data_IF_550405595399
#
_entry.id   IF_550405595399
#
_cell.length_a   1.000
_cell.length_b   1.000
_cell.length_c   1.000
_cell.angle_alpha   90.00
_cell.angle_beta   90.00
_cell.angle_gamma   90.00
#
_symmetry.space_group_name_H-M   'P 1'
#
loop_
_entity.id
_entity.type
_entity.pdbx_description
1 polymer ?
#
# COMPACT_ATOMS: atom_id res chain seq x y z
N UNK A 1 -3.00 -30.48 -1.99
CA UNK A 1 -3.87 -29.33 -1.52
C UNK A 1 -2.85 -29.10 -0.59
N UNK A 2 -2.13 -28.23 0.03
CA UNK A 2 -1.10 -28.06 1.15
C UNK A 2 -2.07 -26.77 1.94
N UNK A 3 -2.87 -26.88 2.75
CA UNK A 3 -3.93 -26.04 3.67
C UNK A 3 -2.97 -24.64 3.99
N UNK A 4 -3.55 -23.59 3.50
CA UNK A 4 -3.70 -22.14 3.57
C UNK A 4 -3.56 -22.11 5.15
N UNK A 5 -2.63 -22.22 5.75
CA UNK A 5 -2.28 -22.19 7.36
C UNK A 5 -2.22 -20.65 7.59
N UNK A 6 -3.37 -19.76 8.20
CA UNK A 6 -3.23 -18.41 8.23
C UNK A 6 -2.81 -18.05 9.68
N UNK A 7 -1.92 -17.49 10.20
CA UNK A 7 -0.88 -17.58 11.30
C UNK A 7 -2.13 -17.48 13.03
N UNK A 8 -1.35 -18.18 13.64
CA UNK A 8 -2.24 -18.41 14.98
C UNK A 8 -3.14 -17.21 15.72
N UNK A 9 -4.12 -17.35 16.15
CA UNK A 9 -4.40 -15.97 17.00
C UNK A 9 -3.18 -15.05 18.09
N UNK A 10 -2.34 -16.06 18.89
CA UNK A 10 -1.01 -15.58 19.69
C UNK A 10 -0.28 -15.08 18.57
N UNK A 11 -0.23 -15.75 17.35
CA UNK A 11 1.37 -15.18 16.42
C UNK A 11 0.80 -13.55 16.02
N UNK A 12 -0.42 -13.46 15.42
CA UNK A 12 -1.12 -12.07 15.07
C UNK A 12 -1.13 -11.09 16.02
N UNK A 13 -1.67 -11.13 16.79
CA UNK A 13 -1.44 -10.62 18.20
C UNK A 13 -0.26 -9.83 18.63
N UNK A 14 0.96 -10.85 18.22
CA UNK A 14 2.35 -10.55 18.80
C UNK A 14 2.68 -9.92 17.50
N UNK A 15 2.23 -9.89 16.25
CA UNK A 15 2.75 -9.65 15.12
C UNK A 15 2.44 -7.82 15.12
N UNK A 16 1.22 -7.86 15.18
CA UNK A 16 0.74 -6.16 15.82
C UNK A 16 0.73 -5.66 16.26
N UNK A 17 1.39 -5.92 17.54
CA UNK A 17 2.13 -5.29 18.83
C UNK A 17 3.50 -5.14 18.76
N UNK A 18 4.21 -6.13 17.70
CA UNK A 18 5.85 -5.58 17.45
C UNK A 18 5.76 -4.74 16.10
N UNK A 19 5.06 -4.60 15.36
CA UNK A 19 4.83 -3.50 14.19
C UNK A 19 4.21 -2.38 14.36
N UNK A 20 3.47 -2.38 15.38
CA UNK A 20 2.62 -0.83 15.55
C UNK A 20 3.82 -0.38 16.69
N UNK A 21 4.37 -1.10 17.57
CA UNK A 21 5.44 -0.37 18.72
C UNK A 21 6.61 0.04 18.10
N UNK A 22 6.92 -0.50 16.63
CA UNK A 22 7.79 -0.15 15.78
C UNK A 22 7.52 0.94 14.87
N UNK A 23 6.72 1.14 14.79
CA UNK A 23 5.92 2.25 13.39
C UNK A 23 5.77 3.12 14.29
N UNK A 24 5.08 3.37 15.61
CA UNK A 24 5.27 4.49 16.32
C UNK A 24 6.83 5.18 16.91
N UNK A 25 7.87 4.55 16.26
CA UNK A 25 8.99 5.26 16.80
C UNK A 25 10.12 5.45 15.42
N UNK A 26 9.30 4.73 14.46
CA UNK A 26 10.35 4.71 13.39
C UNK A 26 9.72 5.20 11.97
N UNK A 27 8.38 5.54 12.52
CA UNK A 27 7.04 5.53 10.78
C UNK A 27 7.42 6.96 10.37
N UNK A 28 8.08 6.69 9.14
CA UNK A 28 8.12 7.92 8.17
C UNK A 28 6.90 8.91 8.20
N UNK A 29 7.24 10.21 8.35
CA UNK A 29 6.35 11.19 8.04
C UNK A 29 6.28 11.75 6.56
N UNK A 30 5.39 11.44 5.60
CA UNK A 30 5.38 11.95 4.57
C UNK A 30 3.68 12.30 4.12
N UNK A 31 3.96 13.84 2.98
CA UNK A 31 2.46 14.55 2.61
C UNK A 31 1.12 13.53 2.91
N UNK A 32 1.27 12.80 1.76
CA UNK A 32 0.20 11.66 2.19
C UNK A 32 -0.04 11.01 3.12
N UNK A 33 0.04 10.86 4.39
CA UNK A 33 -0.06 10.65 5.50
C UNK A 33 -0.72 11.42 5.94
N UNK A 34 -0.70 12.74 6.12
CA UNK A 34 -1.73 14.02 7.00
C UNK A 34 -2.51 14.05 6.60
N UNK A 35 -3.21 13.10 5.15
CA UNK A 35 -4.44 14.01 4.62
C UNK A 35 -5.64 12.69 4.82
N UNK A 36 -6.74 12.44 4.66
CA UNK A 36 -7.94 11.90 5.23
C UNK A 36 -8.80 11.62 3.51
N UNK A 37 -8.28 12.90 2.48
CA UNK A 37 -8.71 13.46 1.37
C UNK A 37 -8.34 11.85 0.00
N UNK A 38 -9.17 11.43 -0.54
CA UNK A 38 -9.19 9.86 -0.90
C UNK A 38 -8.23 10.79 -3.12
N UNK A 39 -8.57 11.45 -3.42
CA UNK A 39 -8.40 11.92 -4.10
C UNK A 39 -6.62 12.20 -3.49
N UNK A 40 -6.54 13.06 -2.71
CA UNK A 40 -4.70 13.26 -2.53
C UNK A 40 -4.27 11.64 -1.99
N UNK A 41 -4.81 10.52 -1.17
CA UNK A 41 -4.23 9.23 -1.79
C UNK A 41 -4.08 8.80 -2.54
N UNK A 42 -5.45 8.33 -3.81
CA UNK A 42 -4.82 8.12 -4.94
C UNK A 42 -4.14 8.44 -5.50
N UNK A 43 -3.57 10.19 -6.00
CA UNK A 43 -2.27 10.64 -6.53
C UNK A 43 -1.24 10.07 -5.82
N UNK A 44 -0.78 10.07 -4.49
CA UNK A 44 -0.04 9.13 -3.85
C UNK A 44 0.47 7.99 -4.52
N UNK A 45 -0.60 7.29 -4.15
CA UNK A 45 -0.42 5.77 -4.59
C UNK A 45 -0.18 5.35 -6.11
N UNK A 46 -0.60 6.09 -7.09
CA UNK A 46 -0.55 6.22 -7.87
C UNK A 46 1.13 6.45 -8.72
N UNK A 47 1.59 7.24 -7.56
CA UNK A 47 3.04 8.08 -7.76
C UNK A 47 4.06 7.40 -7.89
N UNK A 48 3.89 6.37 -6.34
CA UNK A 48 4.75 5.57 -5.64
C UNK A 48 4.79 4.16 -6.70
N UNK A 49 3.86 4.10 -7.10
CA UNK A 49 4.32 2.86 -8.40
C UNK A 49 5.61 3.37 -9.22
N UNK A 50 6.82 1.99 -8.87
CA UNK A 50 7.51 1.78 -9.22
C UNK A 50 8.67 2.95 -9.41
N UNK A 51 8.55 4.34 -8.33
CA UNK A 51 8.77 5.31 -8.70
C UNK A 51 9.20 5.33 -6.15
N UNK A 52 10.51 6.05 -7.03
CA UNK A 52 11.18 6.28 -5.11
C UNK A 52 10.98 7.52 -4.43
N UNK A 53 10.16 7.92 -3.46
CA UNK A 53 9.42 8.90 -2.49
C UNK A 53 10.10 9.73 -2.64
N UNK A 54 11.58 10.01 -2.61
CA UNK A 54 12.03 11.20 -2.88
C UNK A 54 12.11 12.45 -4.58
N UNK A 55 11.48 11.13 -5.30
CA UNK A 55 10.96 11.29 -6.71
C UNK A 55 9.64 12.23 -6.42
N UNK A 56 9.03 11.43 -5.49
CA UNK A 56 7.54 11.97 -5.92
C UNK A 56 7.07 12.79 -4.69
N UNK A 57 7.74 13.25 -3.37
CA UNK A 57 7.45 14.25 -2.49
C UNK A 57 7.45 15.82 -3.83
N UNK A 58 8.14 15.90 -4.40
CA UNK A 58 8.04 17.69 -4.70
C UNK A 58 7.37 17.35 -5.77
N UNK A 59 7.14 15.97 -6.59
CA UNK A 59 5.94 16.01 -8.11
C UNK A 59 4.19 15.85 -7.46
N UNK A 60 4.39 15.36 -5.72
CA UNK A 60 2.92 15.03 -5.69
C UNK A 60 2.58 16.92 -4.99
N UNK A 61 3.37 17.70 -4.73
CA UNK A 61 2.71 19.10 -4.52
C UNK A 61 2.37 19.82 -5.45
N UNK A 62 3.60 19.74 -6.81
CA UNK A 62 3.29 20.83 -7.57
C UNK A 62 2.25 19.77 -9.00
N UNK A 63 1.74 18.54 -8.32
CA UNK A 63 0.05 17.66 -8.85
C UNK A 63 -0.95 18.78 -8.10
N UNK A 64 -0.37 18.49 -6.78
CA UNK A 64 -1.88 18.84 -6.37
C UNK A 64 -2.39 20.34 -6.54
N UNK A 65 -1.01 21.32 -6.08
CA UNK A 65 -1.17 22.94 -6.45
C UNK A 65 -1.67 23.26 -7.70
N UNK A 66 -1.50 22.34 -9.16
CA UNK A 66 -2.26 22.26 -10.30
C UNK A 66 -3.34 21.72 -10.34
N UNK A 67 -3.90 20.56 -10.02
CA UNK A 67 -4.90 19.39 -9.94
C UNK A 67 -5.49 19.34 -8.51
N UNK A 68 -6.19 20.49 -7.77
CA UNK A 68 -6.50 20.06 -6.60
C UNK A 68 -7.66 19.28 -6.19
N UNK A 69 -8.55 18.87 -7.01
CA UNK A 69 -9.44 18.04 -7.03
C UNK A 69 -9.57 16.92 -8.28
N UNK A 70 -11.31 15.95 -7.97
CA UNK A 70 -10.60 15.24 -9.33
C UNK A 70 -11.26 15.96 -10.55
N UNK A 71 -12.05 16.95 -10.50
CA UNK A 71 -13.23 17.54 -11.15
C UNK A 71 -11.61 18.43 -12.14
N UNK A 72 -10.54 19.39 -11.28
CA UNK A 72 -9.91 20.21 -11.99
C UNK A 72 -8.83 19.03 -12.83
N UNK A 73 -8.40 17.89 -12.67
CA UNK A 73 -8.06 16.91 -12.90
C UNK A 73 -8.30 16.43 -13.73
N UNK A 74 -10.12 16.26 -14.04
CA UNK A 74 -10.69 15.63 -15.36
C UNK A 74 -11.05 16.56 -16.40
N UNK A 75 -10.98 17.83 -16.26
CA UNK A 75 -11.18 18.94 -17.28
C UNK A 75 -9.98 19.27 -17.64
N UNK A 76 -8.48 18.75 -17.21
CA UNK A 76 -7.13 19.39 -17.71
C UNK A 76 -7.12 18.75 -18.99
N UNK A 77 -6.30 19.36 -19.75
CA UNK A 77 -6.10 19.36 -20.89
C UNK A 77 -5.01 17.77 -21.20
N UNK A 78 -4.94 16.75 -21.69
CA UNK A 78 -4.44 15.22 -21.66
C UNK A 78 -3.00 15.78 -21.56
N UNK A 79 -2.51 16.49 -22.60
CA UNK A 79 -1.06 17.09 -22.98
C UNK A 79 -0.23 17.83 -21.85
N UNK A 80 -1.10 18.55 -21.16
CA UNK A 80 -0.91 19.34 -19.70
C UNK A 80 -0.48 18.62 -18.50
N UNK A 81 -1.83 17.58 -18.67
CA UNK A 81 -1.70 16.27 -17.78
C UNK A 81 -0.20 15.45 -17.64
N UNK A 82 -0.20 15.11 -18.64
CA UNK A 82 0.92 14.20 -18.98
C UNK A 82 2.20 15.12 -18.82
N UNK A 83 2.29 16.28 -19.62
CA UNK A 83 3.25 17.08 -19.13
C UNK A 83 3.94 17.12 -17.55
N UNK A 84 2.86 17.62 -16.58
CA UNK A 84 3.02 17.74 -15.32
C UNK A 84 3.72 17.00 -14.53
N UNK A 85 3.40 15.20 -15.18
CA UNK A 85 3.78 14.02 -14.52
C UNK A 85 5.36 14.09 -15.15
N UNK A 86 5.79 14.77 -16.00
CA UNK A 86 7.31 14.48 -15.89
C UNK A 86 8.18 14.82 -14.68
N UNK A 87 9.47 14.15 -14.31
CA UNK A 87 9.78 12.93 -15.29
C UNK A 87 9.50 11.56 -14.15
N UNK A 88 8.79 11.74 -13.81
CA UNK A 88 8.28 10.77 -13.11
C UNK A 88 8.48 9.01 -13.88
N UNK A 89 8.15 9.10 -15.28
CA UNK A 89 7.88 7.95 -16.16
C UNK A 89 6.41 6.90 -15.93
N UNK A 90 6.85 6.14 -16.50
CA UNK A 90 5.55 5.31 -17.27
C UNK A 90 4.32 5.59 -17.21
N UNK A 91 4.19 6.84 -18.39
CA UNK A 91 3.32 7.92 -18.76
C UNK A 91 1.73 7.39 -19.06
N UNK A 92 1.30 6.36 -18.93
CA UNK A 92 0.26 5.58 -18.80
C UNK A 92 -0.60 5.78 -17.70
N UNK A 93 0.06 6.00 -16.19
CA UNK A 93 -0.31 6.25 -14.89
C UNK A 93 -0.70 7.35 -15.06
N UNK A 94 -0.19 8.93 -15.18
CA UNK A 94 -1.13 9.75 -15.34
C UNK A 94 -2.73 9.53 -16.27
N UNK A 95 -2.51 9.45 -17.21
CA UNK A 95 -3.74 9.01 -17.92
C UNK A 95 -4.61 8.22 -17.40
N UNK A 96 -4.02 7.16 -16.63
CA UNK A 96 -5.36 6.04 -16.05
C UNK A 96 -5.73 7.05 -14.90
N UNK A 97 -5.01 8.12 -13.76
CA UNK A 97 -5.24 8.78 -13.10
C UNK A 97 -6.23 10.05 -13.35
N UNK A 98 -5.94 10.49 -14.40
CA UNK A 98 -6.96 11.44 -15.29
C UNK A 98 -8.27 10.71 -15.53
N UNK A 99 -8.50 9.65 -15.93
CA UNK A 99 -9.77 8.41 -16.65
C UNK A 99 -10.21 8.32 -15.20
N UNK A 100 -9.78 7.98 -13.90
CA UNK A 100 -10.22 7.57 -13.00
C UNK A 100 -11.13 8.85 -12.77
N UNK A 101 -10.64 10.04 -12.69
CA UNK A 101 -10.96 11.95 -12.67
C UNK A 101 -12.05 12.12 -13.05
N UNK A 102 -11.92 11.53 -14.44
CA UNK A 102 -13.46 12.07 -15.75
C UNK A 102 -14.70 10.85 -15.27
N UNK A 103 -13.86 9.72 -14.83
CA UNK A 103 -15.73 8.73 -14.29
C UNK A 103 -15.94 9.19 -13.58
N UNK A 104 -15.23 9.65 -11.88
CA UNK A 104 -15.54 9.77 -10.92
C UNK A 104 -16.72 10.65 -11.08
N UNK A 105 -16.11 12.29 -12.02
CA UNK A 105 -17.12 13.29 -12.19
C UNK A 105 -18.05 13.12 -12.93
N UNK A 106 -18.36 11.96 -13.89
CA UNK A 106 -19.17 11.48 -14.51
C UNK A 106 -20.70 11.05 -13.99
N UNK A 107 -19.75 9.43 -12.93
CA UNK A 107 -20.64 8.53 -12.40
C UNK A 107 -21.24 8.68 -10.69
N UNK A 108 -20.33 10.21 -10.21
CA UNK A 108 -20.11 10.06 -8.39
C UNK A 108 -19.56 11.77 -8.51
N UNK A 109 -20.26 11.93 -9.32
CA UNK A 109 -20.09 13.68 -8.81
C UNK A 109 -18.65 14.37 -8.04
N UNK A 110 -17.67 13.37 -8.76
CA UNK A 110 -16.61 14.20 -8.85
C UNK A 110 -15.60 13.50 -7.23
N UNK A 111 -16.26 12.86 -6.13
CA UNK A 111 -15.66 11.86 -5.93
C UNK A 111 -15.87 9.80 -5.63
N UNK A 112 -14.46 9.87 -4.84
CA UNK A 112 -14.10 8.54 -4.59
C UNK A 112 -14.85 8.06 -3.51
N UNK A 113 -15.82 6.98 -3.98
CA UNK A 113 -16.30 6.08 -2.66
C UNK A 113 -15.47 5.52 -1.77
N UNK A 114 -16.28 5.13 -0.65
CA UNK A 114 -15.56 4.06 0.45
C UNK A 114 -15.97 2.72 0.01
N UNK A 115 -16.62 2.28 -0.61
CA UNK A 115 -16.96 1.03 -1.10
C UNK A 115 -15.90 0.26 -1.85
N UNK A 116 -15.62 -1.31 -1.84
CA UNK A 116 -15.13 -1.85 -2.53
C UNK A 116 -15.50 -2.06 -3.98
N UNK A 117 -16.40 -2.29 -4.10
CA UNK A 117 -17.25 -2.96 -5.50
C UNK A 117 -16.98 -1.72 -6.46
N UNK A 118 -17.22 -0.75 -5.67
CA UNK A 118 -17.60 0.85 -6.82
C UNK A 118 -15.86 1.03 -7.09
N UNK A 119 -15.17 1.00 -6.37
CA UNK A 119 -13.42 1.75 -6.00
C UNK A 119 -12.54 0.37 -7.32
N UNK A 120 -13.22 -0.96 -7.25
CA UNK A 120 -12.46 -1.69 -8.20
C UNK A 120 -13.20 -1.62 -9.61
N UNK A 121 -14.71 -0.89 -9.62
CA UNK A 121 -15.14 -0.84 -10.59
C UNK A 121 -14.08 0.25 -12.11
N UNK A 122 -13.46 1.12 -11.38
CA UNK A 122 -12.52 1.86 -11.80
C UNK A 122 -11.06 1.09 -12.60
N UNK A 123 -11.10 1.33 -14.05
CA UNK A 123 -10.30 0.69 -14.58
C UNK A 123 -8.83 1.84 -13.96
N UNK A 124 -7.94 0.90 -13.44
CA UNK A 124 -6.61 1.23 -12.82
C UNK A 124 -6.47 0.97 -11.32
N UNK A 125 -7.64 0.76 -10.55
CA UNK A 125 -7.92 0.94 -9.33
C UNK A 125 -8.13 -0.36 -9.26
N UNK A 126 -6.94 -1.52 -8.49
CA UNK A 126 -6.69 -3.07 -8.05
C UNK A 126 -6.70 -3.15 -6.43
N UNK A 127 -7.01 -4.16 -6.01
CA UNK A 127 -7.81 -4.98 -4.78
C UNK A 127 -6.18 -3.50 -3.60
N UNK A 128 -4.95 -3.67 -4.14
CA UNK A 128 -4.27 -2.61 -3.14
C UNK A 128 -4.90 -1.64 -3.06
N UNK A 129 -4.91 -0.66 -4.16
CA UNK A 129 -5.20 0.33 -4.26
C UNK A 129 -6.59 0.92 -4.11
N UNK A 130 -7.19 -0.15 -4.05
CA UNK A 130 -8.79 -0.25 -3.59
C UNK A 130 -8.77 0.04 -1.69
N UNK A 131 -7.96 -0.96 -1.24
CA UNK A 131 -7.72 -1.31 0.16
C UNK A 131 -6.92 0.12 0.80
N UNK A 132 -6.00 0.42 -0.19
CA UNK A 132 -5.28 2.12 0.66
C UNK A 132 -6.20 2.59 0.37
N UNK A 133 -7.28 3.35 -0.27
CA UNK A 133 -8.34 4.26 -0.45
C UNK A 133 -9.03 4.27 0.91
N UNK A 134 -9.51 2.93 1.12
CA UNK A 134 -10.83 2.48 2.30
C UNK A 134 -10.12 2.58 3.70
N UNK A 135 -8.69 2.37 3.54
CA UNK A 135 -8.00 2.57 4.90
C UNK A 135 -7.67 3.64 5.04
N UNK A 136 -7.37 4.39 4.10
CA UNK A 136 -6.21 5.73 4.45
C UNK A 136 -7.01 6.69 4.56
N UNK A 137 -8.10 7.04 3.72
CA UNK A 137 -8.99 7.95 3.40
C UNK A 137 -10.25 7.80 4.35
N UNK A 138 -10.75 6.27 4.65
CA UNK A 138 -12.05 6.43 5.07
C UNK A 138 -11.93 5.10 6.83
N UNK A 139 -10.39 5.35 7.04
CA UNK A 139 -10.02 4.39 8.03
C UNK A 139 -10.90 3.46 8.41
N UNK A 140 -11.19 2.73 7.44
CA UNK A 140 -11.95 1.53 7.16
C UNK A 140 -11.03 0.62 7.32
N UNK A 141 -11.45 -0.95 7.95
CA UNK A 141 -10.39 -2.38 7.97
C UNK A 141 -10.24 -3.06 7.09
N UNK A 142 -9.39 -2.18 6.37
CA UNK A 142 -9.26 -2.51 4.36
C UNK A 142 -7.54 -3.50 4.65
N UNK A 143 -7.08 -4.73 3.80
CA UNK A 143 -6.13 -5.11 4.10
C UNK A 143 -5.38 -4.27 2.92
N UNK A 144 -3.90 -4.45 3.05
CA UNK A 144 -3.24 -4.17 1.46
C UNK A 144 -2.30 -4.89 1.28
N UNK A 145 -1.91 -5.01 0.27
CA UNK A 145 -0.59 -6.50 -0.38
C UNK A 145 -0.16 -5.67 -1.37
N UNK A 146 1.14 -4.76 -1.47
CA UNK A 146 2.25 -4.57 -2.33
C UNK A 146 3.24 -5.38 -2.43
N UNK A 147 4.10 -5.16 -3.13
CA UNK A 147 5.63 -6.54 -2.77
C UNK A 147 5.99 -6.12 -1.94
N UNK A 148 5.94 -5.23 -1.38
CA UNK A 148 7.01 -4.95 -0.07
C UNK A 148 6.24 -5.71 0.90
N UNK A 149 4.96 -5.33 1.18
CA UNK A 149 4.10 -6.25 2.50
C UNK A 149 3.77 -7.70 1.81
N UNK A 150 3.99 -8.05 0.48
CA UNK A 150 3.62 -9.55 0.42
C UNK A 150 5.11 -9.89 0.97
N UNK A 151 6.54 -9.38 0.62
CA UNK A 151 7.90 -10.19 0.69
C UNK A 151 7.98 -10.36 2.70
N UNK A 152 7.15 -9.05 3.08
CA UNK A 152 7.07 -9.20 4.72
C UNK A 152 6.62 -10.43 4.94
N UNK A 153 4.69 -10.35 4.40
CA UNK A 153 4.41 -11.66 5.32
C UNK A 153 4.46 -13.16 5.31
N UNK A 154 5.29 -12.98 3.79
CA UNK A 154 5.66 -14.19 3.01
C UNK A 154 7.10 -14.76 4.03
N UNK A 155 8.28 -13.87 4.45
CA UNK A 155 8.74 -14.20 4.80
C UNK A 155 9.26 -14.92 6.61
N UNK A 156 7.99 -13.76 7.06
CA UNK A 156 7.29 -13.93 8.29
C UNK A 156 6.93 -15.22 8.94
N UNK A 157 5.92 -15.42 7.84
CA UNK A 157 4.61 -16.52 7.93
C UNK A 157 4.43 -17.94 6.91
N UNK A 158 5.47 -17.21 6.22
CA UNK A 158 5.30 -18.46 5.27
C UNK A 158 7.00 -19.68 5.10
N UNK A 159 7.84 -18.65 4.39
CA UNK A 159 9.35 -19.16 4.54
C UNK A 159 9.86 -19.93 3.22
N UNK A 160 8.99 -20.86 2.56
CA UNK A 160 8.77 -21.49 1.40
C UNK A 160 7.99 -21.21 0.21
N UNK A 161 8.28 -22.16 -0.92
CA UNK A 161 7.19 -21.81 -1.63
C UNK A 161 7.36 -20.81 -2.81
N UNK A 162 7.08 -20.77 -3.73
CA UNK A 162 7.10 -19.49 -4.95
C UNK A 162 6.53 -18.54 -4.51
N UNK A 163 6.79 -17.42 -4.45
CA UNK A 163 6.30 -15.70 -3.83
C UNK A 163 5.53 -15.15 -4.88
N UNK A 164 5.73 -15.57 -6.15
CA UNK A 164 5.27 -15.40 -7.44
C UNK A 164 3.97 -15.87 -7.96
N UNK A 165 3.84 -17.58 -7.49
CA UNK A 165 2.70 -18.51 -7.71
C UNK A 165 1.30 -17.49 -7.24
N UNK A 166 0.37 -17.34 -7.92
CA UNK A 166 -0.87 -17.65 -7.95
C UNK A 166 -1.48 -17.94 -6.19
N UNK A 167 -1.31 -18.93 -6.53
CA UNK A 167 -1.76 -19.73 -4.99
C UNK A 167 -1.16 -19.05 -3.90
N UNK A 168 0.36 -18.76 -4.28
CA UNK A 168 1.02 -17.94 -2.92
C UNK A 168 0.49 -16.50 -2.92
N UNK A 169 0.21 -15.93 -3.53
CA UNK A 169 -0.43 -14.15 -3.62
C UNK A 169 -1.94 -14.60 -2.84
N UNK A 170 -2.39 -15.69 -3.39
CA UNK A 170 -3.72 -15.43 -2.83
C UNK A 170 -3.38 -15.64 -0.86
N UNK A 171 -2.93 -16.76 -0.60
CA UNK A 171 -2.22 -16.64 0.95
C UNK A 171 -1.83 -16.02 1.82
N UNK A 172 -0.78 -14.98 0.55
CA UNK A 172 -0.78 -13.59 0.96
C UNK A 172 -1.76 -12.57 1.56
N UNK A 173 -2.62 -12.58 0.53
CA UNK A 173 -4.03 -11.78 0.80
C UNK A 173 -4.38 -12.36 2.45
N UNK A 174 -4.89 -13.55 2.18
CA UNK A 174 -5.44 -14.11 3.34
C UNK A 174 -4.93 -13.99 4.85
N UNK A 175 -3.62 -13.80 4.75
CA UNK A 175 -2.44 -13.65 5.59
C UNK A 175 -2.83 -11.87 6.20
N UNK A 176 -2.44 -11.14 5.31
CA UNK A 176 -3.28 -9.66 5.04
C UNK A 176 -3.83 -9.13 6.03
N UNK A 177 -5.18 -10.25 5.58
CA UNK A 177 -6.43 -9.47 6.19
C UNK A 177 -6.12 -10.18 7.90
N UNK A 178 -5.82 -11.22 8.26
CA UNK A 178 -5.83 -11.86 8.86
C UNK A 178 -5.14 -11.47 9.94
N UNK A 179 -3.81 -10.63 9.53
CA UNK A 179 -2.75 -9.71 10.55
C UNK A 179 -3.41 -8.46 10.64
N UNK A 180 -4.21 -7.92 9.83
CA UNK A 180 -4.80 -7.13 9.86
C UNK A 180 -5.62 -6.58 11.34
N UNK A 181 -5.47 -5.11 12.14
CA UNK A 181 -5.59 -5.25 13.18
C UNK A 181 -7.45 -4.94 13.34
N UNK A 182 -8.40 -4.50 14.46
CA UNK A 182 -9.31 -3.69 14.28
C UNK A 182 -9.49 -2.31 14.72
N UNK A 183 -8.03 -2.04 15.10
CA UNK A 183 -8.07 -0.19 16.17
C UNK A 183 -6.73 -0.19 15.07
N UNK A 184 -6.32 1.23 15.06
CA UNK A 184 -5.12 1.33 14.65
C UNK A 184 -5.02 0.65 13.46
N UNK A 185 -5.86 0.87 12.34
CA UNK A 185 -5.69 0.29 10.66
C UNK A 185 -4.48 0.84 10.10
N UNK A 186 -4.80 2.44 9.74
CA UNK A 186 -4.06 3.42 9.27
C UNK A 186 -2.28 3.03 9.83
N UNK A 187 -1.91 3.28 11.01
CA UNK A 187 -0.83 3.20 11.48
C UNK A 187 -0.22 1.45 11.30
N UNK A 188 -1.32 0.40 11.44
CA UNK A 188 -0.69 -0.69 10.76
C UNK A 188 -0.36 -1.03 9.75
N UNK A 189 -1.01 -0.59 8.76
CA UNK A 189 -0.81 -0.36 7.13
C UNK A 189 0.22 0.01 6.61
N UNK A 190 0.17 1.67 7.53
CA UNK A 190 1.63 2.12 7.18
C UNK A 190 3.06 1.83 7.68
N UNK A 191 2.85 0.98 9.10
CA UNK A 191 3.75 0.47 9.69
C UNK A 191 4.95 -0.80 9.02
N UNK A 192 3.63 -1.63 8.24
CA UNK A 192 4.02 -2.66 7.42
C UNK A 192 4.05 -2.44 5.74
N UNK A 193 3.61 -1.33 5.49
CA UNK A 193 4.82 -0.79 4.18
C UNK A 193 6.02 0.07 4.42
N UNK A 194 6.13 0.55 5.68
CA UNK A 194 7.43 1.03 5.68
C UNK A 194 8.18 -0.15 6.50
N UNK A 195 8.06 -0.83 7.48
CA UNK A 195 8.78 -2.52 7.13
C UNK A 195 9.35 -3.00 6.17
N UNK A 196 8.71 -3.07 5.03
CA UNK A 196 9.02 -4.13 3.88
C UNK A 196 10.25 -2.90 3.16
N UNK A 197 9.73 -1.57 3.25
CA UNK A 197 10.39 -0.63 2.67
C UNK A 197 11.68 -0.10 3.04
N UNK A 198 12.19 0.09 4.30
CA UNK A 198 13.16 0.55 5.03
C UNK A 198 14.39 -0.91 5.60
N UNK A 199 13.46 -2.29 6.19
CA UNK A 199 14.21 -3.04 6.29
C UNK A 199 14.13 -4.38 6.04
N UNK A 200 12.39 -5.28 6.00
CA UNK A 200 13.02 -5.76 5.57
C UNK A 200 12.73 -6.22 3.79
N UNK A 201 13.70 -5.33 3.35
CA UNK A 201 14.26 -4.90 1.94
C UNK A 201 14.28 -6.48 1.27
N UNK A 202 14.48 -5.80 -0.14
CA UNK A 202 14.52 -7.34 -1.19
C UNK A 202 15.87 -8.24 -1.30
N UNK A 203 16.85 -6.94 -1.12
CA UNK A 203 18.04 -7.90 -0.84
C UNK A 203 18.71 -7.28 0.22
N UNK A 204 19.61 -7.91 1.01
CA UNK A 204 20.45 -7.72 2.25
C UNK A 204 19.51 -6.81 3.46
N UNK A 205 18.68 -8.01 3.43
CA UNK A 205 17.24 -7.37 4.94
C UNK A 205 18.23 -6.94 5.92
N UNK A 206 17.53 -5.64 6.90
CA UNK A 206 18.19 -4.95 8.06
C UNK A 206 17.94 -6.20 9.65
N UNK A 207 17.86 -7.26 9.29
CA UNK A 207 16.82 -8.25 10.48
C UNK A 207 17.60 -7.94 11.16
N UNK A 208 18.84 -7.21 12.01
CA UNK A 208 18.75 -7.22 13.56
C UNK A 208 18.09 -5.62 13.82
N UNK A 209 17.95 -5.02 12.76
CA UNK A 209 16.86 -3.77 13.29
C UNK A 209 15.23 -4.08 13.17
N UNK A 210 15.11 -5.65 12.90
CA UNK A 210 13.67 -5.94 12.91
C UNK A 210 12.47 -6.48 13.72
N UNK A 211 11.71 -5.83 14.05
CA UNK A 211 10.61 -6.18 15.43
C UNK A 211 10.78 -7.14 14.83
N UNK A 212 10.04 -8.07 14.03
CA UNK A 212 9.79 -9.54 13.80
C UNK A 212 10.92 -10.56 13.75
N UNK A 213 11.90 -10.57 14.25
CA UNK A 213 13.28 -11.72 14.39
C UNK A 213 12.89 -12.44 15.29
N UNK A 214 11.99 -12.55 16.04
CA UNK A 214 12.03 -13.48 16.96
C UNK A 214 10.44 -14.74 16.31
N UNK A 215 10.15 -13.87 15.82
CA UNK A 215 8.73 -14.49 15.25
C UNK A 215 8.73 -15.12 13.63
N UNK A 216 9.88 -14.43 12.56
CA UNK A 216 10.16 -14.66 11.36
C UNK A 216 10.57 -16.00 11.28
N UNK A 217 9.84 -16.79 10.09
CA UNK A 217 10.48 -18.27 9.75
C UNK A 217 12.00 -17.87 8.75
N UNK A 218 12.48 -17.06 7.69
CA UNK A 218 13.37 -17.33 7.57
C UNK A 218 15.04 -16.21 8.16
N UNK A 219 14.68 -15.98 9.67
CA UNK A 219 15.49 -15.24 10.22
C UNK A 219 16.44 -16.00 10.28
N UNK A 220 17.93 -15.85 9.63
CA UNK A 220 19.26 -16.56 9.16
C UNK A 220 19.83 -16.78 10.60
N UNK A 221 19.79 -16.06 11.71
CA UNK A 221 19.75 -16.89 12.96
C UNK A 221 18.85 -17.74 13.79
N UNK A 222 17.60 -18.18 13.34
CA UNK A 222 16.79 -19.00 13.63
C UNK A 222 17.66 -20.93 13.73
N UNK A 223 17.93 -21.33 14.59
CA UNK A 223 18.53 -22.87 14.28
C UNK A 223 17.50 -23.33 13.93
N UNK A 224 17.66 -24.02 12.43
CA UNK A 224 16.59 -25.14 12.41
C UNK A 224 16.57 -26.05 13.61
N UNK A 225 15.15 -26.31 14.01
CA UNK A 225 14.83 -27.12 14.92
C UNK A 225 14.03 -28.26 14.17
#
# INVERSE_FOLDING_TARGET
MSATTVPTPASRQRFRRALLSWYRKNGRSLPWRHTSDPYHILVSEVMLQQTQVDRVLPKYHEWLERYPSLDALASAPVDEVAQTWRPLGYNIRPKRLQAIARESVTRFGGELPSDEATLLSFKGIGAYTAGAIRSFAFGQRAAILDTNVARVLFRVFVSRGDAKAHAMRRQLWEISEAVLPHRHVFDFNQGLMDLGATVCVARNPKCELCPMTRMCRTYPGRRSK
#
